data_IF_375685694391
#
_entry.id   IF_375685694391
#
_cell.length_a   1.000
_cell.length_b   1.000
_cell.length_c   1.000
_cell.angle_alpha   90.00
_cell.angle_beta   90.00
_cell.angle_gamma   90.00
#
_symmetry.space_group_name_H-M   'P 1'
#
loop_
_entity.id
_entity.type
_entity.pdbx_description
1 polymer ?
#
# COMPACT_ATOMS: atom_id res chain seq x y z
N UNK A 1 -5.17 7.50 16.02
CA UNK A 1 -5.15 6.90 17.05
C UNK A 1 -4.36 8.31 18.16
N UNK A 2 -3.97 8.09 19.17
CA UNK A 2 -3.69 9.10 20.12
C UNK A 2 -2.57 8.70 21.26
N UNK A 3 -1.57 9.36 21.28
CA UNK A 3 -0.23 9.44 21.98
C UNK A 3 0.41 7.99 21.45
N UNK A 4 0.48 8.11 20.21
CA UNK A 4 1.95 7.07 19.46
C UNK A 4 3.05 7.56 19.51
N UNK A 5 3.94 7.53 18.02
CA UNK A 5 4.74 8.42 17.89
C UNK A 5 4.42 10.11 17.76
N UNK A 6 3.34 10.21 17.16
CA UNK A 6 3.68 11.47 17.07
C UNK A 6 1.90 11.71 18.46
N UNK A 7 1.38 13.10 18.66
CA UNK A 7 0.07 13.17 19.43
C UNK A 7 -1.30 12.50 18.95
N UNK A 8 -1.02 12.75 17.39
CA UNK A 8 -2.67 12.76 16.68
C UNK A 8 -1.72 11.85 15.63
N UNK A 9 -2.52 10.58 15.17
CA UNK A 9 -2.54 9.81 13.88
C UNK A 9 -3.93 10.03 13.51
N UNK A 10 -4.69 10.58 12.56
CA UNK A 10 -5.44 10.70 12.17
C UNK A 10 -5.31 9.37 10.54
N UNK A 11 -6.50 7.98 10.45
CA UNK A 11 -6.54 7.40 9.17
C UNK A 11 -7.78 6.91 9.46
N UNK A 12 -7.87 7.14 7.76
CA UNK A 12 -9.11 6.50 6.97
C UNK A 12 -8.33 5.09 6.60
N UNK A 13 -9.49 4.29 5.81
CA UNK A 13 -8.92 2.85 5.22
C UNK A 13 -10.67 2.47 4.69
N UNK A 14 -10.17 2.36 3.01
CA UNK A 14 -11.06 2.21 2.28
C UNK A 14 -11.31 1.16 1.70
N UNK A 15 -11.94 0.39 1.17
CA UNK A 15 -11.90 -0.57 0.47
C UNK A 15 -11.41 -0.55 -0.99
N UNK A 16 -10.60 -1.33 -1.81
CA UNK A 16 -10.44 -1.02 -3.31
C UNK A 16 -9.59 0.05 -3.48
N UNK A 17 -9.28 1.17 -4.49
CA UNK A 17 -8.89 2.05 -4.83
C UNK A 17 -8.94 3.49 -4.62
N UNK A 18 -9.41 4.15 -3.29
CA UNK A 18 -10.22 5.30 -3.29
C UNK A 18 -9.23 5.79 -2.64
N UNK A 19 -8.01 6.32 -2.86
CA UNK A 19 -7.10 6.94 -2.09
C UNK A 19 -7.97 8.36 -1.71
N UNK A 20 -8.36 9.16 -2.86
CA UNK A 20 -8.91 10.48 -2.69
C UNK A 20 -10.04 10.62 -1.78
N UNK A 21 -11.05 9.58 -1.84
CA UNK A 21 -11.72 9.39 -1.02
C UNK A 21 -11.48 9.65 0.31
N UNK A 22 -10.34 8.60 0.83
CA UNK A 22 -9.95 8.75 2.00
C UNK A 22 -9.73 9.54 2.51
N UNK A 23 -8.45 10.37 1.74
CA UNK A 23 -7.79 12.20 2.12
C UNK A 23 -9.09 12.31 2.23
N UNK A 24 -10.25 12.73 1.29
CA UNK A 24 -11.31 13.66 1.97
C UNK A 24 -11.96 13.03 3.16
N UNK A 25 -11.86 12.13 3.27
CA UNK A 25 -12.40 11.73 4.57
C UNK A 25 -11.88 12.14 6.37
N UNK A 26 -10.29 12.12 5.37
CA UNK A 26 -9.45 12.60 6.96
C UNK A 26 -9.26 13.97 7.04
N UNK A 27 -9.17 14.70 5.57
CA UNK A 27 -8.97 16.19 6.00
C UNK A 27 -9.86 16.76 6.30
N UNK A 28 -11.34 16.63 5.87
CA UNK A 28 -12.34 17.09 7.05
C UNK A 28 -12.15 16.69 8.45
N UNK A 29 -12.18 15.48 8.63
CA UNK A 29 -11.59 15.42 10.47
C UNK A 29 -10.48 16.24 11.15
N UNK A 30 -9.79 16.65 10.09
CA UNK A 30 -8.49 17.36 10.55
C UNK A 30 -8.88 18.61 10.46
N UNK A 31 -9.95 19.09 9.91
CA UNK A 31 -10.26 20.55 9.68
C UNK A 31 -11.01 20.89 11.00
N UNK A 32 -11.77 19.89 11.18
CA UNK A 32 -12.96 19.27 12.55
C UNK A 32 -12.39 19.62 13.67
N UNK A 33 -10.86 19.11 13.83
CA UNK A 33 -10.42 19.13 15.05
C UNK A 33 -9.36 20.09 15.30
N UNK A 34 -8.61 20.72 14.11
CA UNK A 34 -8.15 22.12 13.94
C UNK A 34 -8.85 23.15 15.00
N UNK A 35 -10.21 23.40 14.75
CA UNK A 35 -10.82 24.08 15.12
C UNK A 35 -10.74 24.36 16.52
N UNK A 36 -10.49 23.31 17.29
CA UNK A 36 -10.25 22.88 18.98
C UNK A 36 -9.08 22.70 19.26
N UNK A 37 -7.91 22.70 18.64
CA UNK A 37 -6.86 22.08 18.90
C UNK A 37 -5.88 22.94 17.88
N UNK A 38 -4.86 23.72 18.52
CA UNK A 38 -3.35 23.91 17.87
C UNK A 38 -2.64 23.14 17.54
N UNK A 39 -2.25 22.52 16.27
CA UNK A 39 -1.33 21.82 15.67
C UNK A 39 0.39 22.58 15.77
N UNK A 40 1.07 21.49 16.23
CA UNK A 40 1.98 21.93 15.82
C UNK A 40 3.20 22.32 14.71
N UNK A 41 2.73 23.44 14.16
CA UNK A 41 2.75 23.68 12.92
C UNK A 41 4.52 24.62 12.51
N UNK A 42 5.03 24.85 11.60
CA UNK A 42 5.79 25.75 11.46
C UNK A 42 5.97 25.78 9.80
N UNK A 43 5.99 27.10 9.51
CA UNK A 43 6.51 27.80 7.91
C UNK A 43 6.82 26.76 7.12
N UNK A 44 8.33 26.96 7.77
CA UNK A 44 9.07 26.00 6.61
C UNK A 44 9.16 24.55 6.55
N UNK A 45 8.58 23.95 7.64
CA UNK A 45 8.80 22.98 7.73
C UNK A 45 7.18 21.79 7.85
N UNK A 46 6.67 22.38 7.91
CA UNK A 46 5.22 22.09 7.80
C UNK A 46 4.56 21.58 9.20
N UNK A 47 3.94 20.53 9.19
CA UNK A 47 3.81 19.89 10.41
C UNK A 47 4.85 19.21 11.23
N UNK A 48 4.91 20.05 12.75
CA UNK A 48 6.33 19.00 13.28
C UNK A 48 5.96 17.94 14.01
N UNK A 49 6.57 16.56 13.78
CA UNK A 49 6.68 15.25 14.16
C UNK A 49 7.68 14.59 14.47
N UNK A 50 7.61 13.86 15.68
CA UNK A 50 8.47 13.18 15.66
C UNK A 50 9.72 11.81 14.67
N UNK A 51 8.81 12.13 13.78
CA UNK A 51 9.07 10.99 12.88
C UNK A 51 10.24 11.98 11.51
N UNK A 52 11.24 11.67 11.31
CA UNK A 52 11.69 11.78 9.78
C UNK A 52 11.06 11.90 8.78
N UNK A 53 10.58 10.74 8.48
CA UNK A 53 9.92 10.59 7.48
C UNK A 53 8.04 10.96 7.39
N UNK A 54 7.77 12.05 8.29
CA UNK A 54 6.49 12.16 8.45
C UNK A 54 6.69 14.06 7.81
N UNK A 55 8.19 14.05 7.99
CA UNK A 55 7.96 16.09 8.33
C UNK A 55 7.47 16.33 6.83
N UNK A 56 6.81 17.92 7.16
CA UNK A 56 6.03 18.42 6.19
C UNK A 56 4.63 18.18 6.72
N UNK A 57 3.97 17.94 5.21
CA UNK A 57 2.69 17.48 4.82
C UNK A 57 2.09 16.36 6.42
N UNK A 58 2.85 16.00 7.07
CA UNK A 58 2.61 14.07 7.92
C UNK A 58 1.90 13.27 6.87
N UNK A 59 1.34 13.65 5.94
CA UNK A 59 1.07 12.42 5.04
C UNK A 59 1.33 10.92 4.61
N UNK A 60 1.00 10.04 4.96
CA UNK A 60 0.75 8.84 4.49
C UNK A 60 -0.16 8.41 3.72
N UNK A 61 -0.09 8.16 2.18
CA UNK A 61 -0.89 7.63 1.28
C UNK A 61 -0.02 6.07 1.21
N UNK A 62 -1.26 5.51 1.06
CA UNK A 62 -0.56 3.79 0.94
C UNK A 62 -1.94 3.14 0.55
N UNK A 63 -1.38 2.09 -0.43
CA UNK A 63 -2.62 0.97 -0.91
C UNK A 63 -1.70 -0.16 -0.59
N UNK A 64 -2.61 -0.84 -0.61
CA UNK A 64 -2.60 -2.44 -0.42
C UNK A 64 -3.22 -3.46 -1.75
N UNK A 65 -2.27 -4.36 -2.25
CA UNK A 65 -2.62 -5.01 -3.61
C UNK A 65 -1.84 -6.07 -2.79
N UNK A 66 -2.85 -7.60 -3.84
CA UNK A 66 -2.35 -8.48 -4.14
C UNK A 66 -2.10 -8.86 -5.45
N UNK A 67 -0.72 -9.32 -5.32
CA UNK A 67 0.08 -9.32 -6.85
C UNK A 67 0.68 -11.15 -6.98
N UNK A 68 -0.62 -11.64 -7.22
CA UNK A 68 0.06 -13.27 -7.34
C UNK A 68 1.17 -13.69 -8.55
N UNK A 69 0.21 -12.44 -9.79
CA UNK A 69 0.52 -13.02 -11.31
C UNK A 69 1.82 -12.88 -11.34
N UNK A 70 2.28 -11.60 -10.83
CA UNK A 70 3.59 -11.13 -10.93
C UNK A 70 4.60 -11.84 -9.88
N UNK A 71 4.10 -11.96 -9.02
CA UNK A 71 4.75 -13.15 -8.13
C UNK A 71 5.57 -14.84 -8.54
N UNK A 72 4.14 -15.24 -9.47
CA UNK A 72 4.60 -16.50 -9.95
C UNK A 72 5.28 -16.57 -11.06
N UNK A 73 4.98 -15.07 -11.98
CA UNK A 73 5.94 -14.91 -13.07
C UNK A 73 7.56 -14.46 -12.47
N UNK A 74 7.64 -14.08 -11.09
CA UNK A 74 8.84 -13.59 -11.00
C UNK A 74 9.43 -11.80 -11.30
N UNK A 75 8.69 -11.14 -11.42
CA UNK A 75 8.51 -9.71 -11.65
C UNK A 75 8.61 -8.75 -10.43
N UNK A 76 8.33 -9.48 -9.72
CA UNK A 76 8.19 -8.28 -8.15
C UNK A 76 9.34 -7.67 -8.08
N UNK A 77 10.07 -8.47 -8.10
CA UNK A 77 11.58 -7.10 -7.58
C UNK A 77 12.01 -6.38 -8.91
N UNK A 78 11.76 -6.79 -10.39
CA UNK A 78 11.66 -5.26 -11.21
C UNK A 78 10.93 -4.56 -10.37
N UNK A 79 9.21 -4.85 -10.59
CA UNK A 79 8.33 -4.24 -10.18
C UNK A 79 9.07 -3.23 -9.24
N UNK A 80 9.25 -3.59 -7.91
CA UNK A 80 9.70 -2.60 -6.41
C UNK A 80 10.88 -1.99 -6.93
N UNK A 81 12.06 -2.27 -7.53
CA UNK A 81 13.02 -1.00 -8.27
C UNK A 81 12.29 -0.22 -9.16
N UNK A 82 11.26 -0.28 -10.18
CA UNK A 82 10.97 0.43 -10.54
C UNK A 82 9.91 1.66 -9.60
N UNK A 83 9.03 0.81 -8.91
CA UNK A 83 8.49 2.07 -8.23
C UNK A 83 9.20 2.52 -7.47
N UNK A 84 10.40 2.35 -6.82
CA UNK A 84 11.28 3.08 -5.67
C UNK A 84 12.02 4.36 -6.75
N UNK A 85 11.80 3.88 -8.43
CA UNK A 85 12.67 5.07 -9.03
C UNK A 85 11.29 6.49 -9.32
N UNK A 86 10.28 6.00 -9.18
CA UNK A 86 9.05 6.79 -8.92
C UNK A 86 9.01 7.47 -7.83
N UNK A 87 9.93 7.40 -6.76
CA UNK A 87 10.19 8.12 -5.17
C UNK A 87 8.72 7.94 -4.59
N UNK A 88 8.54 6.22 -4.73
CA UNK A 88 7.36 5.49 -4.26
C UNK A 88 8.15 4.16 -3.38
N UNK A 89 7.61 3.80 -1.83
CA UNK A 89 8.04 2.99 -1.47
C UNK A 89 6.94 1.74 -1.46
N UNK A 90 7.59 0.52 -1.97
CA UNK A 90 6.96 -0.83 -2.11
C UNK A 90 7.47 -1.71 -1.19
N UNK A 91 7.02 -2.53 -0.39
CA UNK A 91 6.71 -2.89 1.00
C UNK A 91 5.63 -4.62 0.76
N UNK A 92 6.24 -5.62 1.29
CA UNK A 92 5.58 -6.96 1.30
C UNK A 92 4.71 -6.89 2.87
N UNK A 93 4.21 -7.76 2.97
CA UNK A 93 3.20 -6.98 4.11
C UNK A 93 4.13 -7.49 5.45
N UNK A 94 4.57 -8.26 5.31
CA UNK A 94 5.59 -9.03 6.19
C UNK A 94 7.32 -8.29 6.60
N UNK A 95 7.14 -7.14 6.12
CA UNK A 95 8.98 -6.08 6.20
C UNK A 95 9.16 -6.27 4.86
N UNK A 96 10.66 -5.90 5.37
CA UNK A 96 11.71 -5.23 4.31
C UNK A 96 12.89 -7.00 4.61
N UNK A 97 12.71 -7.37 3.51
CA UNK A 97 13.59 -8.15 2.93
C UNK A 97 13.05 -9.85 3.50
N UNK A 98 11.83 -9.77 3.44
CA UNK A 98 11.22 -11.15 3.50
C UNK A 98 10.48 -11.86 2.23
N UNK A 99 10.22 -12.84 2.21
CA UNK A 99 9.35 -13.30 0.59
C UNK A 99 8.07 -12.18 1.31
N UNK A 100 7.22 -12.17 0.44
CA UNK A 100 5.58 -11.44 0.65
C UNK A 100 4.63 -12.87 1.13
N UNK A 101 4.89 -13.63 2.43
CA UNK A 101 3.51 -14.31 2.28
C UNK A 101 2.52 -13.32 1.81
N UNK A 102 1.81 -14.71 0.75
CA UNK A 102 0.47 -14.41 0.43
C UNK A 102 0.90 -13.34 -0.58
N UNK A 103 2.27 -12.89 -1.20
CA UNK A 103 1.99 -12.17 -2.47
C UNK A 103 0.69 -10.56 -2.22
N UNK A 104 1.08 -10.36 -0.86
CA UNK A 104 0.77 -8.73 -0.44
C UNK A 104 1.51 -8.03 -0.44
N UNK A 105 1.80 -6.92 -1.14
CA UNK A 105 2.83 -5.59 -1.56
C UNK A 105 1.92 -4.40 -1.02
N UNK A 106 2.31 -3.48 -0.23
CA UNK A 106 2.17 -2.22 0.16
C UNK A 106 2.91 -1.13 -0.87
N UNK A 107 2.36 -0.40 -1.00
CA UNK A 107 2.53 0.76 -2.06
C UNK A 107 2.66 2.07 -1.51
N UNK A 108 3.50 3.05 -1.00
CA UNK A 108 3.17 4.52 -0.27
C UNK A 108 4.33 5.59 -1.30
N UNK A 109 3.65 6.62 -0.55
CA UNK A 109 4.72 7.64 -0.85
C UNK A 109 5.67 7.70 -0.11
N UNK A 110 7.11 8.26 -0.68
CA UNK A 110 8.49 8.22 0.06
C UNK A 110 8.61 9.68 0.62
N UNK A 111 8.20 10.61 0.20
CA UNK A 111 7.98 12.23 0.21
C UNK A 111 7.29 12.77 0.99
N UNK A 112 7.39 13.40 1.66
CA UNK A 112 6.22 14.35 2.95
C UNK A 112 6.32 15.60 3.23
N UNK A 113 7.52 16.25 2.34
CA UNK A 113 8.04 17.72 2.45
C UNK A 113 8.39 17.96 0.62
N UNK A 114 7.75 19.44 0.88
CA UNK A 114 7.60 20.30 -0.41
C UNK A 114 6.31 19.33 -1.66
N UNK A 115 5.70 19.12 -1.24
CA UNK A 115 4.64 18.39 -2.38
C UNK A 115 2.99 18.49 -1.61
N UNK A 116 2.15 18.94 -2.39
CA UNK A 116 0.64 19.40 -1.98
C UNK A 116 0.28 17.70 -1.78
N UNK A 117 -0.56 17.70 -0.43
CA UNK A 117 -1.31 16.41 0.09
C UNK A 117 -1.88 15.40 -1.80
N UNK A 118 -3.47 16.45 -2.19
CA UNK A 118 -3.43 16.04 -2.93
C UNK A 118 -2.59 15.11 -4.08
N UNK A 119 -1.89 16.21 -4.84
CA UNK A 119 -0.33 15.58 -5.37
C UNK A 119 0.20 14.14 -4.86
N UNK A 120 0.19 14.18 -3.77
CA UNK A 120 0.95 12.76 -3.05
C UNK A 120 -0.19 11.57 -3.86
N UNK A 121 -1.68 11.90 -2.87
CA UNK A 121 -2.29 10.96 -3.16
C UNK A 121 -2.65 10.54 -4.53
N UNK A 122 -2.42 11.65 -5.59
CA UNK A 122 -3.02 11.09 -7.00
C UNK A 122 -1.77 10.54 -7.90
N UNK A 123 -0.19 10.83 -7.34
CA UNK A 123 0.83 10.10 -7.82
C UNK A 123 0.83 8.76 -7.00
N UNK A 124 0.72 8.70 -6.09
CA UNK A 124 0.54 7.07 -5.53
C UNK A 124 -0.96 6.53 -5.94
N UNK A 125 -1.98 6.70 -6.08
CA UNK A 125 -2.85 6.29 -6.92
C UNK A 125 -2.54 6.03 -8.21
N UNK A 126 -2.04 6.93 -9.20
CA UNK A 126 -1.79 6.82 -10.76
C UNK A 126 -0.56 5.42 -10.91
N UNK A 127 0.15 5.34 -10.53
CA UNK A 127 1.35 4.07 -9.93
C UNK A 127 0.97 3.18 -9.41
N UNK A 128 -0.37 3.31 -8.54
CA UNK A 128 -1.37 1.90 -8.02
C UNK A 128 -1.86 1.38 -9.45
N UNK A 129 -2.71 2.15 -10.07
CA UNK A 129 -3.43 1.59 -11.31
C UNK A 129 -2.48 1.13 -12.26
N UNK A 130 -1.32 1.44 -12.72
CA UNK A 130 -0.67 1.00 -13.31
C UNK A 130 -0.41 -0.38 -13.07
N UNK A 131 0.29 -0.40 -11.96
CA UNK A 131 0.49 -1.93 -11.09
C UNK A 131 -0.42 -2.61 -11.27
N UNK A 132 -1.55 -2.33 -11.06
CA UNK A 132 -2.98 -2.84 -11.24
C UNK A 132 -3.41 -3.73 -12.51
N UNK A 133 -2.32 -2.68 -13.60
CA UNK A 133 -2.91 -2.98 -14.98
C UNK A 133 -1.61 -4.53 -15.35
N UNK A 134 -0.59 -4.37 -14.49
CA UNK A 134 0.44 -4.96 -15.18
C UNK A 134 -0.14 -6.39 -14.41
N UNK A 135 -0.88 -6.32 -12.86
CA UNK A 135 -1.44 -7.96 -12.95
C UNK A 135 -2.48 -8.09 -13.52
N UNK A 136 -3.10 -7.87 -14.15
CA UNK A 136 -4.31 -8.17 -15.03
C UNK A 136 -4.32 -8.94 -16.17
N UNK A 137 -3.14 -8.26 -17.09
CA UNK A 137 -2.26 -8.49 -18.35
C UNK A 137 -1.37 -9.59 -17.61
N UNK A 138 -0.81 -9.93 -16.80
CA UNK A 138 -0.11 -11.17 -16.01
C UNK A 138 -1.11 -12.03 -15.83
N UNK A 139 -1.97 -12.15 -15.39
CA UNK A 139 -3.44 -13.22 -15.20
C UNK A 139 -3.87 -14.08 -16.69
N UNK A 140 -4.33 -12.57 -17.01
CA UNK A 140 -4.42 -13.01 -18.61
C UNK A 140 -3.72 -14.11 -19.36
N UNK A 141 -2.48 -13.71 -19.50
CA UNK A 141 -1.07 -14.55 -20.08
C UNK A 141 -1.32 -15.51 -19.42
N UNK A 142 -0.93 -16.01 -17.41
CA UNK A 142 -1.50 -17.69 -17.68
C UNK A 142 -2.56 -18.17 -17.47
N UNK A 143 -3.76 -17.55 -17.73
CA UNK A 143 -4.80 -18.23 -17.82
C UNK A 143 -5.01 -18.71 -18.90
N UNK A 144 -4.18 -17.92 -20.38
CA UNK A 144 -4.04 -18.21 -21.65
C UNK A 144 -3.09 -19.48 -21.87
N UNK A 145 -1.99 -19.37 -21.21
CA UNK A 145 -0.94 -20.49 -21.48
C UNK A 145 -1.12 -21.75 -20.17
N UNK A 146 -1.51 -21.79 -19.52
CA UNK A 146 -1.29 -22.86 -18.85
C UNK A 146 -3.01 -22.90 -17.90
N UNK A 147 -4.03 -22.47 -18.31
CA UNK A 147 -5.13 -22.52 -17.41
C UNK A 147 -5.38 -23.69 -16.80
N UNK A 148 -5.21 -24.94 -17.18
CA UNK A 148 -5.66 -26.84 -16.49
C UNK A 148 -4.64 -26.46 -15.63
N UNK A 149 -3.50 -26.16 -15.64
CA UNK A 149 -2.48 -26.52 -14.45
C UNK A 149 -2.74 -25.38 -13.42
N UNK A 150 -3.30 -23.99 -13.39
CA UNK A 150 -3.47 -23.15 -12.69
C UNK A 150 -4.83 -23.26 -11.78
N UNK A 151 -5.38 -23.98 -12.79
CA UNK A 151 -7.04 -24.34 -11.71
C UNK A 151 -6.62 -25.42 -10.38
N UNK A 152 -5.52 -26.47 -11.48
CA UNK A 152 -5.37 -27.64 -10.71
C UNK A 152 -4.73 -27.23 -9.47
N UNK A 153 -3.65 -25.87 -9.39
CA UNK A 153 -2.76 -25.42 -8.04
C UNK A 153 -4.32 -24.56 -7.33
N UNK A 154 -4.63 -24.06 -7.62
CA UNK A 154 -5.58 -23.22 -7.27
C UNK A 154 -6.94 -24.24 -5.99
N UNK A 155 -7.08 -25.26 -7.20
CA UNK A 155 -7.90 -26.78 -6.70
C UNK A 155 -7.19 -26.95 -5.31
N UNK A 156 -6.09 -27.83 -5.28
CA UNK A 156 -5.05 -27.95 -4.60
C UNK A 156 -4.72 -27.55 -2.84
N UNK A 157 -4.80 -26.06 -3.47
CA UNK A 157 -4.83 -24.90 -2.06
C UNK A 157 -6.00 -24.72 -1.57
N UNK A 158 -7.27 -24.97 -2.07
CA UNK A 158 -8.46 -25.10 -1.70
C UNK A 158 -8.69 -26.33 -0.70
N UNK A 159 -7.86 -27.64 -1.43
CA UNK A 159 -8.62 -28.87 -0.72
C UNK A 159 -7.59 -28.66 0.61
N UNK A 160 -6.53 -28.03 0.47
CA UNK A 160 -6.01 -28.18 1.89
C UNK A 160 -6.60 -27.30 3.09
N UNK A 161 -6.71 -26.32 2.34
CA UNK A 161 -6.93 -25.19 3.36
C UNK A 161 -8.42 -25.81 3.76
N UNK A 162 -9.46 -26.31 3.38
CA UNK A 162 -10.18 -27.08 3.69
C UNK A 162 -10.46 -28.18 4.38
N UNK A 163 -9.69 -29.04 4.36
CA UNK A 163 -9.40 -30.47 4.75
C UNK A 163 -8.25 -30.36 5.88
N UNK A 164 -7.32 -29.67 5.89
CA UNK A 164 -5.81 -29.95 6.91
C UNK A 164 -6.50 -29.61 8.08
N UNK A 165 -5.90 -30.12 9.52
CA UNK A 165 -6.14 -30.21 10.89
C UNK A 165 -4.87 -29.16 11.42
N UNK A 166 -3.82 -28.98 11.00
CA UNK A 166 -2.36 -28.55 11.02
C UNK A 166 -2.15 -27.95 10.04
N UNK A 167 -1.75 -26.29 9.65
CA UNK A 167 -1.10 -25.55 8.65
C UNK A 167 -0.14 -24.87 9.38
N UNK A 168 1.41 -24.31 8.71
CA UNK A 168 2.06 -23.42 9.16
C UNK A 168 1.52 -21.81 8.85
N UNK A 169 1.94 -20.71 9.31
CA UNK A 169 1.76 -19.45 8.60
C UNK A 169 2.26 -19.24 6.92
N UNK A 170 2.59 -19.87 7.01
CA UNK A 170 3.51 -20.01 5.28
C UNK A 170 2.72 -20.76 4.28
N UNK A 171 1.92 -21.46 4.94
CA UNK A 171 1.44 -22.62 4.02
C UNK A 171 0.07 -22.48 3.38
#
# INVERSE_FOLDING_TARGET
>A
MVNEEDHLRLQSILSGLQLMDAWRLTDKIDDELEQNLDYAFLPQWGYLTSCPTNTGTGMRASCMLHLPALAVTHKIDELMKNISKLGLIARGLYGEGTKSQGDFFQISNQVTLGSREEEVVDHVESVTRQVVGQEKKARDILLRRDGIQLRDQMGRAYGTLVSAYLLRSEE
#
